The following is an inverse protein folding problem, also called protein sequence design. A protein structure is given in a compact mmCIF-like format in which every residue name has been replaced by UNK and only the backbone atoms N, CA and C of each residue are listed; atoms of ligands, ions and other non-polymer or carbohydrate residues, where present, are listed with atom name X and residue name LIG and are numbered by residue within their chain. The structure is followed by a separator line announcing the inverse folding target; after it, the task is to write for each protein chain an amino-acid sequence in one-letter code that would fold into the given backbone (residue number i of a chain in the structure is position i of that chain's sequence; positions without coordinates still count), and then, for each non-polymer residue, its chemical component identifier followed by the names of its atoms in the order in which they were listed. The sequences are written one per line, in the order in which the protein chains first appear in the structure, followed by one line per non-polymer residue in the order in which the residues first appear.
data_IF_151604021459
#
_entry.id   IF_151604021459
#
_cell.length_a   1.000
_cell.length_b   1.000
_cell.length_c   1.000
_cell.angle_alpha   90.00
_cell.angle_beta   90.00
_cell.angle_gamma   90.00
#
_symmetry.space_group_name_H-M   'P 1'
#
loop_
_entity.id
_entity.type
_entity.pdbx_description
1 polymer ?
#
# COMPACT_ATOMS: atom_id res chain seq x y z
N UNK A 1 25.18 7.57 26.71
CA UNK A 1 25.23 8.93 25.68
C UNK A 1 24.02 9.39 25.08
N UNK A 2 23.56 10.69 25.83
CA UNK A 2 22.30 11.32 25.67
C UNK A 2 22.52 12.97 24.97
N UNK A 3 22.55 12.72 23.49
CA UNK A 3 21.67 13.50 23.10
C UNK A 3 21.97 13.69 21.35
N UNK A 4 20.86 13.18 20.55
CA UNK A 4 20.05 13.61 19.71
C UNK A 4 18.97 14.15 19.45
N UNK A 5 17.89 13.70 20.17
CA UNK A 5 16.50 14.07 20.31
C UNK A 5 16.17 15.22 19.86
N UNK A 6 16.69 16.50 20.23
CA UNK A 6 15.86 17.48 19.52
C UNK A 6 16.53 17.80 17.76
N UNK A 7 17.13 17.25 17.26
CA UNK A 7 17.44 18.08 15.72
C UNK A 7 16.39 17.81 15.05
N UNK A 8 15.72 16.44 15.08
CA UNK A 8 14.72 16.01 14.30
C UNK A 8 13.15 16.21 14.39
N UNK A 9 13.06 16.87 15.37
CA UNK A 9 11.48 17.62 15.70
C UNK A 9 11.01 18.16 14.93
N UNK A 10 11.70 19.27 14.38
CA UNK A 10 11.05 20.28 13.42
C UNK A 10 10.90 19.81 11.73
N UNK A 11 12.12 19.19 11.53
CA UNK A 11 12.28 18.58 10.58
C UNK A 11 11.01 17.82 9.82
N UNK A 12 9.90 18.39 8.97
CA UNK A 12 8.88 17.85 8.04
C UNK A 12 9.51 16.56 7.65
N UNK A 13 8.44 15.17 7.54
CA UNK A 13 8.52 13.98 6.27
C UNK A 13 8.16 14.40 5.23
N UNK A 14 7.56 15.51 5.08
CA UNK A 14 7.10 16.05 3.58
C UNK A 14 6.75 17.60 3.52
N UNK A 15 7.31 17.94 2.71
CA UNK A 15 7.76 19.20 1.98
C UNK A 15 5.93 19.83 1.44
N UNK A 16 5.53 20.69 1.59
CA UNK A 16 3.98 21.41 2.19
C UNK A 16 3.53 20.81 0.47
N UNK A 17 3.99 20.98 -0.87
CA UNK A 17 3.55 20.71 -2.15
C UNK A 17 3.40 19.07 -2.12
N UNK A 18 4.19 17.89 -1.17
CA UNK A 18 3.19 16.83 -1.27
C UNK A 18 1.99 16.54 -0.21
N UNK A 19 2.09 17.60 0.67
CA UNK A 19 0.72 17.31 1.37
C UNK A 19 -0.65 17.67 0.25
N UNK A 20 -0.61 17.82 -0.76
CA UNK A 20 -1.37 18.24 -2.07
C UNK A 20 -1.75 16.70 -2.70
N UNK A 21 -0.81 15.90 -2.64
CA UNK A 21 -1.06 14.89 -3.66
C UNK A 21 -2.34 14.05 -3.66
N UNK A 22 -2.88 13.68 -2.54
CA UNK A 22 -4.55 13.11 -2.78
C UNK A 22 -4.94 14.00 -3.58
N UNK A 23 -5.47 15.45 -3.36
CA UNK A 23 -6.09 16.08 -4.19
C UNK A 23 -5.78 16.35 -5.77
N UNK A 24 -4.38 16.31 -6.09
CA UNK A 24 -4.09 15.87 -7.52
C UNK A 24 -4.35 14.72 -7.99
N UNK A 25 -4.51 13.55 -7.35
CA UNK A 25 -4.84 12.21 -7.47
C UNK A 25 -6.35 11.97 -7.46
N UNK A 26 -7.05 12.69 -6.98
CA UNK A 26 -8.82 12.73 -6.82
C UNK A 26 -8.86 13.38 -7.92
N UNK A 27 -8.31 14.67 -8.56
CA UNK A 27 -9.11 15.34 -9.71
C UNK A 27 -10.76 15.20 -9.64
N UNK A 28 -10.95 15.41 -7.87
CA UNK A 28 -11.97 16.22 -7.77
C UNK A 28 -12.98 15.29 -7.59
N UNK A 29 -12.73 13.85 -7.23
CA UNK A 29 -13.59 12.84 -7.32
C UNK A 29 -13.61 13.05 -5.12
N UNK A 30 -14.62 12.28 -4.60
CA UNK A 30 -15.20 12.26 -3.58
C UNK A 30 -14.12 11.09 -2.82
N UNK A 31 -13.51 10.85 -1.44
CA UNK A 31 -13.29 9.58 -0.90
C UNK A 31 -14.34 8.88 -0.88
N UNK A 32 -15.57 8.67 -1.28
CA UNK A 32 -16.49 7.58 -0.92
C UNK A 32 -16.39 7.39 -2.64
N UNK A 33 -16.42 8.07 -3.54
CA UNK A 33 -16.49 7.63 -4.87
C UNK A 33 -14.90 6.49 -4.91
N UNK A 34 -14.20 6.63 -4.34
CA UNK A 34 -12.85 5.78 -4.92
C UNK A 34 -12.51 4.42 -3.96
N UNK A 35 -11.96 3.29 -4.59
CA UNK A 35 -11.68 2.32 -4.08
C UNK A 35 -10.03 2.54 -3.09
N UNK A 36 -10.33 1.84 -2.18
CA UNK A 36 -8.69 2.29 -1.37
C UNK A 36 -8.04 0.86 -1.44
N UNK A 37 -6.37 0.80 -1.41
CA UNK A 37 -5.82 0.25 -0.80
C UNK A 37 -4.67 0.80 0.34
N UNK A 38 -5.12 0.08 1.42
CA UNK A 38 -4.37 0.65 2.30
C UNK A 38 -3.12 -0.51 3.07
N UNK A 39 -1.70 0.03 3.18
CA UNK A 39 -1.25 -1.08 4.06
C UNK A 39 -0.63 -0.09 5.40
N UNK A 40 -0.82 -0.82 6.44
CA UNK A 40 -0.33 -0.17 7.77
C UNK A 40 0.46 -1.16 7.90
N UNK A 41 1.99 -0.48 8.01
CA UNK A 41 3.36 -0.91 8.78
C UNK A 41 3.60 -0.81 10.21
N UNK A 42 3.39 -1.50 11.14
CA UNK A 42 3.23 -1.72 13.17
C UNK A 42 5.09 -1.43 12.75
N UNK A 43 5.64 -1.03 13.97
CA UNK A 43 7.10 -0.79 14.33
C UNK A 43 7.74 -0.82 12.84
N UNK A 44 7.24 0.62 12.11
CA UNK A 44 7.68 0.75 10.94
C UNK A 44 9.54 0.95 10.73
N UNK A 45 9.93 1.53 11.72
CA UNK A 45 11.54 1.70 11.91
C UNK A 45 12.30 0.07 11.94
N UNK A 46 11.50 -1.04 12.13
CA UNK A 46 12.05 -2.14 12.19
C UNK A 46 11.98 -2.79 10.83
N UNK A 47 11.41 -2.39 9.85
CA UNK A 47 11.59 -2.31 8.39
C UNK A 47 12.70 -2.68 7.51
N UNK A 48 13.78 -2.29 7.88
CA UNK A 48 15.33 -2.49 7.51
C UNK A 48 15.14 -2.39 5.96
N UNK A 49 15.57 -3.23 5.54
CA UNK A 49 15.98 -3.93 4.34
C UNK A 49 14.77 -4.38 3.43
N UNK A 50 13.63 -4.77 4.15
CA UNK A 50 12.12 -5.45 4.13
C UNK A 50 11.57 -4.31 2.80
N UNK A 51 11.75 -3.11 3.18
CA UNK A 51 12.03 -1.99 2.29
C UNK A 51 11.05 -1.57 0.93
N UNK A 52 12.07 -2.67 0.24
CA UNK A 52 11.47 -2.84 -1.01
C UNK A 52 10.83 -3.84 -1.39
N UNK A 53 10.72 -5.14 -0.78
CA UNK A 53 10.31 -6.24 -0.88
C UNK A 53 8.90 -6.25 -0.53
N UNK A 54 8.51 -4.92 0.78
CA UNK A 54 7.02 -4.67 0.85
C UNK A 54 6.69 -3.85 0.06
N UNK A 55 7.51 -2.59 -1.08
CA UNK A 55 7.01 -1.91 -2.04
C UNK A 55 6.67 -2.87 -2.95
N UNK A 56 7.44 -4.08 -3.46
CA UNK A 56 7.02 -5.00 -4.63
C UNK A 56 5.72 -5.84 -3.91
N UNK A 57 5.73 -6.56 -2.98
CA UNK A 57 4.06 -7.14 -2.78
C UNK A 57 3.03 -6.04 -3.01
N UNK A 58 3.43 -4.91 -2.36
CA UNK A 58 2.60 -4.03 -2.06
C UNK A 58 1.78 -3.20 -4.03
N UNK A 59 2.69 -3.05 -4.68
CA UNK A 59 2.77 -2.70 -6.36
C UNK A 59 2.25 -4.24 -6.97
N UNK A 60 2.48 -5.39 -6.98
CA UNK A 60 1.50 -6.57 -7.19
C UNK A 60 0.35 -6.36 -6.65
N UNK A 61 0.03 -6.49 -5.40
CA UNK A 61 -1.11 -6.24 -4.72
C UNK A 61 -2.42 -5.25 -5.93
N UNK A 62 -1.81 -4.05 -5.91
CA UNK A 62 -2.19 -2.93 -6.44
C UNK A 62 -2.93 -3.50 -8.25
N UNK A 63 -1.67 -4.56 -8.47
CA UNK A 63 -1.91 -4.60 -9.69
C UNK A 63 -3.13 -5.46 -10.08
N UNK A 64 -3.29 -6.48 -9.22
CA UNK A 64 -4.50 -7.29 -8.99
C UNK A 64 -5.66 -6.61 -8.61
N UNK A 65 -5.75 -5.81 -8.09
CA UNK A 65 -6.85 -4.67 -7.95
C UNK A 65 -7.04 -4.15 -9.01
N UNK A 66 -5.82 -3.18 -9.75
CA UNK A 66 -6.22 -2.49 -10.80
C UNK A 66 -7.16 -3.50 -12.11
N UNK A 67 -6.77 -5.01 -12.37
CA UNK A 67 -7.49 -5.61 -13.30
C UNK A 67 -9.01 -5.71 -12.88
N UNK A 68 -9.30 -5.74 -11.39
CA UNK A 68 -10.71 -6.16 -10.71
C UNK A 68 -11.61 -4.66 -10.61
N UNK A 69 -10.58 -3.77 -10.34
CA UNK A 69 -11.43 -2.43 -9.99
C UNK A 69 -11.99 -1.87 -11.45
N UNK A 70 -13.52 -1.04 -10.53
CA UNK A 70 -14.28 -0.27 -11.73
C UNK A 70 -14.10 1.36 -11.43
N UNK A 71 -12.99 1.71 -10.32
CA UNK A 71 -12.70 2.77 -9.59
C UNK A 71 -11.27 2.96 -9.56
N UNK A 72 -11.03 4.49 -9.65
CA UNK A 72 -9.60 4.36 -9.65
C UNK A 72 -9.35 4.24 -7.71
N UNK A 73 -8.08 3.87 -7.81
CA UNK A 73 -7.43 3.28 -6.53
C UNK A 73 -6.98 4.04 -5.62
N UNK A 74 -7.25 4.84 -4.57
CA UNK A 74 -6.42 5.40 -3.48
C UNK A 74 -5.63 4.40 -2.72
N UNK A 75 -4.33 4.56 -3.09
CA UNK A 75 -3.02 4.07 -2.61
C UNK A 75 -2.87 4.96 -1.32
N UNK A 76 -2.52 4.46 0.22
CA UNK A 76 -1.90 4.59 0.95
C UNK A 76 -0.85 3.88 1.81
N UNK A 77 0.30 4.34 2.20
CA UNK A 77 1.38 3.17 3.08
C UNK A 77 1.15 4.19 4.21
N UNK A 78 0.85 3.72 5.77
CA UNK A 78 0.92 4.34 6.43
C UNK A 78 2.23 3.15 7.36
N UNK A 79 2.89 4.17 8.08
CA UNK A 79 4.03 4.02 8.68
C UNK A 79 3.89 4.18 10.58
N UNK A 80 3.73 2.93 10.88
CA UNK A 80 3.40 3.49 12.87
C UNK A 80 4.54 3.02 13.34
N UNK A 81 4.85 3.58 14.09
CA UNK A 81 6.25 3.46 14.53
C UNK A 81 5.84 3.53 16.57
N UNK A 82 6.41 2.19 16.69
CA UNK A 82 6.12 1.98 18.63
C UNK A 82 6.73 3.28 19.37
N UNK A 83 8.30 3.25 18.80
CA UNK A 83 8.96 3.99 19.94
C UNK A 83 9.09 5.43 19.63
N UNK A 84 9.72 6.56 20.52
CA UNK A 84 9.76 8.32 20.07
C UNK A 84 10.18 8.54 19.09
N UNK A 85 11.55 8.04 18.78
CA UNK A 85 12.62 8.42 17.84
C UNK A 85 11.94 8.55 16.27
N UNK A 86 11.90 9.87 16.22
CA UNK A 86 11.40 10.37 15.11
C UNK A 86 12.88 10.36 13.87
N UNK A 87 13.96 10.08 14.10
CA UNK A 87 15.03 9.98 13.03
C UNK A 87 15.66 8.83 13.03
N UNK A 88 14.07 7.84 13.66
CA UNK A 88 14.32 6.62 12.93
C UNK A 88 13.57 6.20 11.90
N UNK A 89 12.36 7.08 11.37
CA UNK A 89 11.51 6.88 10.54
C UNK A 89 12.30 7.27 9.34
N UNK A 90 13.46 8.52 8.77
CA UNK A 90 13.86 8.87 8.04
C UNK A 90 14.27 7.67 6.81
N UNK A 91 15.27 7.46 7.04
CA UNK A 91 15.44 5.96 6.54
C UNK A 91 14.29 4.90 6.04
N UNK A 92 13.49 4.61 6.58
CA UNK A 92 11.72 3.81 5.74
C UNK A 92 11.11 4.56 4.90
N UNK A 93 11.26 6.37 5.71
CA UNK A 93 10.27 6.72 4.43
C UNK A 93 10.82 7.30 3.40
N UNK A 94 12.22 7.52 3.19
CA UNK A 94 12.91 7.78 2.12
C UNK A 94 13.03 6.71 1.13
N UNK A 95 13.16 5.77 1.79
CA UNK A 95 13.08 4.35 0.85
C UNK A 95 12.01 3.85 0.11
N UNK A 96 10.73 4.39 0.72
CA UNK A 96 9.82 4.24 0.34
C UNK A 96 9.00 5.13 -0.53
N UNK A 97 9.51 6.40 -0.42
CA UNK A 97 9.69 7.61 -1.04
C UNK A 97 10.18 6.81 -2.30
N UNK A 98 11.56 6.09 -2.43
CA UNK A 98 11.92 5.81 -3.62
C UNK A 98 11.14 4.67 -4.80
N UNK A 99 10.57 3.88 -4.12
CA UNK A 99 9.98 2.72 -4.27
C UNK A 99 8.72 3.08 -4.74
N UNK A 100 8.04 4.05 -4.00
CA UNK A 100 6.48 3.99 -4.40
C UNK A 100 5.98 5.25 -4.84
N UNK A 101 6.76 6.08 -5.73
CA UNK A 101 6.41 7.50 -6.02
C UNK A 101 7.41 7.58 -7.51
N UNK A 102 8.45 6.89 -7.69
CA UNK A 102 9.37 7.04 -8.68
C UNK A 102 8.61 6.04 -9.82
N UNK A 103 10.30 6.13 -10.74
CA UNK A 103 10.06 4.83 -11.55
C UNK A 103 9.93 3.01 -11.24
N UNK A 104 10.04 2.91 -10.03
CA UNK A 104 9.73 2.10 -9.39
C UNK A 104 8.58 1.37 -9.58
N UNK A 105 7.64 2.18 -9.40
CA UNK A 105 6.20 1.95 -9.56
C UNK A 105 5.41 2.24 -10.98
N UNK A 106 6.12 2.06 -12.51
CA UNK A 106 5.60 1.88 -13.37
C UNK A 106 5.73 -0.08 -13.69
N UNK A 107 4.27 0.10 -14.25
CA UNK A 107 3.47 -1.75 -14.56
C UNK A 107 4.81 -2.15 -15.53
N UNK A 108 5.09 -2.01 -16.43
CA UNK A 108 6.11 -2.51 -17.60
C UNK A 108 7.80 -3.48 -16.04
N UNK A 109 7.51 -3.03 -14.98
CA UNK A 109 8.32 -3.49 -13.74
C UNK A 109 8.03 -4.12 -13.32
N UNK A 110 6.94 -5.10 -13.56
CA UNK A 110 5.82 -6.19 -12.97
C UNK A 110 7.24 -7.26 -12.83
N UNK A 111 8.07 -7.96 -13.54
CA UNK A 111 8.88 -8.68 -13.31
C UNK A 111 9.93 -8.03 -12.54
N UNK A 112 10.37 -7.12 -12.60
CA UNK A 112 11.70 -6.61 -11.21
C UNK A 112 10.82 -6.64 -9.70
N UNK A 113 9.57 -6.51 -9.76
CA UNK A 113 8.59 -6.56 -8.31
C UNK A 113 9.04 -8.13 -7.64
N UNK A 114 8.52 -8.82 -9.00
CA UNK A 114 8.43 -10.21 -8.81
C UNK A 114 10.05 -10.96 -8.40
N UNK A 115 10.89 -9.83 -8.91
CA UNK A 115 12.37 -10.40 -8.86
C UNK A 115 12.87 -10.00 -7.59
N UNK A 116 12.61 -9.26 -6.91
CA UNK A 116 12.81 -8.55 -5.75
C UNK A 116 12.21 -9.06 -4.40
N UNK A 117 11.29 -9.93 -4.82
CA UNK A 117 10.53 -10.99 -3.82
C UNK A 117 10.90 -12.28 -3.76
N UNK A 118 11.87 -12.55 -4.72
CA UNK A 118 13.00 -13.80 -4.57
C UNK A 118 13.81 -14.21 -3.58
N UNK A 119 13.46 -15.40 -3.02
CA UNK A 119 13.58 -15.70 -1.75
C UNK A 119 13.16 -15.49 -0.26
N UNK A 120 12.29 -14.42 -0.25
CA UNK A 120 11.29 -14.08 0.48
C UNK A 120 9.89 -14.86 0.02
N UNK A 121 9.09 -14.69 -0.85
CA UNK A 121 8.16 -15.20 -1.40
C UNK A 121 8.00 -15.49 -2.84
N UNK A 122 7.15 -16.63 -2.92
CA UNK A 122 7.03 -17.04 -4.51
C UNK A 122 5.63 -16.20 -5.05
N UNK A 123 5.59 -15.29 -5.93
CA UNK A 123 4.64 -15.49 -6.90
C UNK A 123 4.23 -16.62 -7.48
N UNK A 124 3.34 -16.76 -7.23
CA UNK A 124 2.63 -18.31 -8.03
C UNK A 124 2.49 -17.91 -9.73
N UNK A 125 2.82 -18.99 -10.28
CA UNK A 125 2.90 -19.02 -12.21
C UNK A 125 1.44 -18.24 -12.59
N UNK A 126 0.29 -18.85 -11.69
CA UNK A 126 -0.99 -18.55 -11.96
C UNK A 126 -0.70 -17.21 -11.82
N UNK A 127 -0.75 -16.78 -10.60
CA UNK A 127 -0.68 -14.83 -10.29
C UNK A 127 0.00 -14.18 -11.40
N UNK A 128 1.82 -14.97 -11.74
CA UNK A 128 2.47 -14.24 -12.65
C UNK A 128 1.80 -14.20 -14.01
N UNK A 129 1.36 -14.61 -14.62
CA UNK A 129 0.69 -15.19 -15.87
C UNK A 129 -0.10 -14.48 -15.90
N UNK A 130 -1.57 -14.42 -15.12
CA UNK A 130 -2.79 -13.10 -15.13
C UNK A 130 -2.28 -11.55 -15.26
N UNK A 131 -1.34 -11.48 -14.02
CA UNK A 131 -1.16 -10.30 -14.23
C UNK A 131 0.15 -9.34 -15.22
N UNK A 132 0.84 -10.38 -16.00
CA UNK A 132 1.28 -10.33 -17.18
C UNK A 132 0.60 -9.77 -17.89
N UNK A 133 -0.25 -10.66 -18.43
CA UNK A 133 -1.36 -9.84 -19.06
C UNK A 133 -1.86 -8.70 -19.26
N UNK A 134 -2.33 -8.25 -18.23
CA UNK A 134 -2.47 -6.87 -17.63
C UNK A 134 -1.58 -5.92 -17.70
N UNK A 135 -0.30 -6.27 -17.28
CA UNK A 135 1.14 -4.96 -17.58
C UNK A 135 0.83 -5.04 -19.29
N UNK A 136 1.15 -6.01 -19.79
CA UNK A 136 1.30 -5.83 -21.29
C UNK A 136 0.26 -5.31 -21.41
N UNK A 137 -0.92 -5.53 -21.52
CA UNK A 137 -1.58 -4.71 -22.02
C UNK A 137 -1.90 -3.47 -21.92
N UNK A 138 -1.91 -2.84 -20.69
CA UNK A 138 -1.86 -1.87 -20.08
C UNK A 138 -1.04 -0.65 -20.49
N UNK A 139 0.24 -1.31 -20.87
CA UNK A 139 1.56 -1.04 -21.71
C UNK A 139 1.71 -0.76 -23.09
N UNK A 140 0.90 -1.65 -23.70
CA UNK A 140 0.77 -1.89 -25.27
C UNK A 140 -0.64 -1.31 -25.79
N UNK A 141 -1.32 -0.49 -25.30
CA UNK A 141 -2.47 -0.13 -25.14
C UNK A 141 -2.22 1.51 -25.61
N UNK A 142 -2.71 2.22 -27.09
CA UNK A 142 -2.39 3.59 -27.12
C UNK A 142 -2.12 4.44 -25.99
N UNK A 143 -3.25 3.96 -24.92
CA UNK A 143 -3.49 5.16 -23.78
C UNK A 143 -2.32 5.79 -23.39
N UNK A 144 -1.24 5.64 -23.75
CA UNK A 144 0.07 5.86 -23.33
C UNK A 144 0.62 7.48 -24.36
N UNK A 145 0.12 7.91 -25.26
CA UNK A 145 0.71 9.05 -25.52
C UNK A 145 0.26 10.10 -24.80
N UNK A 146 -0.56 10.26 -24.11
CA UNK A 146 -1.04 11.69 -23.45
C UNK A 146 -0.67 11.42 -21.52
N UNK A 147 -0.24 10.57 -21.50
CA UNK A 147 0.81 10.62 -19.94
C UNK A 147 1.40 9.48 -19.01
N UNK A 148 2.65 9.76 -19.32
CA UNK A 148 3.56 8.98 -18.39
C UNK A 148 3.08 9.05 -17.06
N UNK A 149 2.08 9.75 -16.36
CA UNK A 149 1.90 9.90 -15.13
C UNK A 149 0.32 8.47 -15.07
N UNK A 150 -0.08 7.85 -16.39
CA UNK A 150 -1.13 7.42 -15.85
C UNK A 150 -0.86 6.08 -15.34
N UNK A 151 0.32 5.62 -15.77
CA UNK A 151 0.77 4.26 -15.59
C UNK A 151 1.70 3.54 -14.53
N UNK A 152 2.31 4.91 -13.70
CA UNK A 152 2.64 5.41 -12.16
C UNK A 152 1.13 4.55 -10.98
N UNK A 153 1.60 3.77 -10.23
CA UNK A 153 0.73 3.25 -8.99
C UNK A 153 1.02 4.78 -8.24
N UNK A 154 0.71 5.92 -8.13
CA UNK A 154 0.77 6.80 -7.26
C UNK A 154 0.56 6.70 -6.04
N UNK A 155 1.08 6.27 -4.96
CA UNK A 155 1.00 5.99 -3.94
C UNK A 155 1.40 7.45 -2.91
N UNK A 156 0.44 7.53 -1.48
CA UNK A 156 0.30 8.23 -0.66
C UNK A 156 1.05 7.92 0.57
N UNK A 157 1.58 8.39 1.00
CA UNK A 157 2.38 8.16 2.54
C UNK A 157 2.34 8.45 3.98
N UNK A 158 2.10 8.07 4.56
CA UNK A 158 1.60 8.69 6.03
C UNK A 158 2.34 8.32 7.22
N UNK A 159 2.94 9.10 8.13
CA UNK A 159 3.71 8.68 9.02
C UNK A 159 3.00 9.22 10.59
N UNK A 160 3.45 8.18 11.44
CA UNK A 160 2.66 8.12 12.77
C UNK A 160 3.56 7.89 14.14
N UNK A 161 3.65 8.29 14.90
CA UNK A 161 4.14 8.51 16.38
C UNK A 161 3.20 8.78 17.38
N UNK A 162 3.45 8.54 18.41
CA UNK A 162 2.87 8.71 19.64
C UNK A 162 2.43 9.99 19.76
N UNK A 163 3.58 11.15 19.21
CA UNK A 163 3.77 12.44 19.80
C UNK A 163 3.79 13.41 18.51
N UNK A 164 3.18 13.08 17.19
CA UNK A 164 3.03 13.23 15.72
C UNK A 164 2.48 12.66 15.03
N UNK A 165 1.75 13.65 13.83
CA UNK A 165 1.40 12.46 12.63
C UNK A 165 1.27 13.45 11.42
N UNK A 166 2.10 13.20 10.17
CA UNK A 166 1.87 13.52 9.23
C UNK A 166 1.31 12.65 7.92
N UNK A 167 1.08 13.54 6.82
CA UNK A 167 0.95 12.46 5.64
C UNK A 167 0.40 13.42 3.96
N UNK A 168 0.27 12.58 3.16
CA UNK A 168 -0.06 13.59 1.90
C UNK A 168 -0.97 13.89 1.24
N UNK A 169 -1.83 14.16 2.42
CA UNK A 169 -3.70 14.52 1.96
C UNK A 169 -4.54 13.41 2.22
N UNK A 170 -3.92 12.21 2.39
CA UNK A 170 -5.20 10.88 3.00
C UNK A 170 -4.87 10.27 3.96
N UNK A 171 -5.76 10.10 4.77
CA UNK A 171 -5.50 9.35 6.16
C UNK A 171 -6.30 8.20 6.46
N UNK A 172 -6.25 7.23 6.75
CA UNK A 172 -7.00 6.11 7.93
C UNK A 172 -6.34 5.59 9.25
N UNK A 173 -8.19 5.41 9.55
CA UNK A 173 -7.94 4.93 11.06
C UNK A 173 -8.28 3.75 10.56
N UNK A 174 -7.43 2.37 10.97
CA UNK A 174 -7.21 0.73 10.79
C UNK A 174 -7.28 -0.05 11.89
N UNK A 175 -7.80 0.79 13.34
CA UNK A 175 -7.53 0.21 14.32
C UNK A 175 -8.64 -1.07 14.80
N UNK A 176 -9.79 -0.40 14.07
CA UNK A 176 -10.93 -1.67 14.07
C UNK A 176 -10.79 -2.38 13.29
N UNK A 177 -10.77 -3.51 13.29
CA UNK A 177 -10.66 -4.87 12.51
C UNK A 177 -12.00 -5.00 11.49
N UNK A 178 -13.25 -4.45 11.49
CA UNK A 178 -14.29 -4.36 10.73
C UNK A 178 -14.57 -3.20 10.13
N UNK A 179 -14.09 -2.03 10.50
CA UNK A 179 -14.71 -0.34 10.25
C UNK A 179 -13.28 0.13 9.62
N UNK A 180 -13.06 0.84 8.85
CA UNK A 180 -11.80 1.68 8.53
C UNK A 180 -12.38 2.73 7.92
N UNK A 181 -11.58 3.98 8.78
CA UNK A 181 -12.25 5.44 8.40
C UNK A 181 -10.98 6.14 7.85
N UNK A 182 -11.98 6.63 6.61
CA UNK A 182 -10.50 7.35 5.59
C UNK A 182 -11.06 8.84 5.57
N UNK A 183 -9.72 9.74 6.00
CA UNK A 183 -10.19 11.39 5.71
C UNK A 183 -9.34 11.78 4.76
N UNK A 184 -9.86 12.56 4.31
CA UNK A 184 -9.27 13.27 2.71
C UNK A 184 -10.21 14.96 2.65
N UNK A 185 -9.47 15.85 2.01
CA UNK A 185 -10.10 17.07 1.67
C UNK A 185 -11.34 17.15 2.55
N UNK A 186 -11.24 17.32 3.77
CA UNK A 186 -12.60 17.55 4.76
C UNK A 186 -13.58 16.47 4.81
N UNK A 187 -13.77 15.55 4.21
CA UNK A 187 -14.62 14.59 3.75
C UNK A 187 -13.94 13.07 4.49
N UNK A 188 -14.61 12.28 4.78
CA UNK A 188 -14.50 11.06 5.79
C UNK A 188 -15.36 10.25 4.76
N UNK A 189 -15.15 9.16 4.81
CA UNK A 189 -15.56 7.73 4.08
C UNK A 189 -15.28 6.71 4.71
N UNK A 190 -16.40 6.12 5.63
CA UNK A 190 -16.22 4.53 6.62
C UNK A 190 -16.35 3.03 5.54
N UNK A 191 -16.02 2.44 5.52
CA UNK A 191 -16.07 1.49 4.73
C UNK A 191 -15.85 0.44 5.67
N UNK A 192 -17.09 -0.74 5.34
CA UNK A 192 -16.90 -2.02 6.47
C UNK A 192 -16.18 -3.13 5.63
N UNK A 193 -15.21 -3.42 6.47
CA UNK A 193 -14.24 -4.80 5.69
C UNK A 193 -14.51 -5.92 6.14
N UNK A 194 -14.92 -7.44 5.55
CA UNK A 194 -16.07 -7.97 6.22
C UNK A 194 -15.05 -9.71 6.18
N UNK A 195 -14.19 -9.52 5.58
CA UNK A 195 -13.34 -10.64 4.79
C UNK A 195 -12.13 -10.93 5.40
N UNK A 196 -11.32 -11.07 6.50
CA UNK A 196 -10.28 -11.14 7.08
C UNK A 196 -9.31 -12.38 7.00
N UNK A 197 -8.21 -12.46 6.21
CA UNK A 197 -6.97 -13.56 6.85
C UNK A 197 -6.35 -13.14 8.10
N UNK A 198 -5.82 -13.50 8.70
CA UNK A 198 -4.69 -13.45 10.02
C UNK A 198 -3.50 -14.53 9.54
N UNK A 199 -2.53 -13.79 9.99
CA UNK A 199 -1.13 -14.78 10.69
C UNK A 199 -0.92 -14.02 11.36
N UNK A 200 0.41 -14.40 11.93
CA UNK A 200 1.37 -13.89 13.11
C UNK A 200 1.86 -12.37 13.23
N UNK A 201 2.14 -12.28 11.65
CA UNK A 201 2.53 -10.80 11.82
C UNK A 201 1.96 -10.21 10.49
N UNK A 202 0.45 -10.58 9.65
CA UNK A 202 0.28 -10.22 8.69
C UNK A 202 -1.03 -10.17 9.00
N UNK A 203 -1.88 -9.11 8.77
CA UNK A 203 -3.99 -9.39 8.20
C UNK A 203 -3.72 -8.78 6.77
N UNK A 204 -4.99 -8.92 6.83
CA UNK A 204 -5.32 -8.77 5.23
C UNK A 204 -7.15 -8.43 5.98
N UNK A 205 -7.40 -7.32 5.03
CA UNK A 205 -8.75 -7.63 5.17
C UNK A 205 -9.60 -6.21 4.08
N UNK A 206 -10.77 -7.16 3.39
CA UNK A 206 -11.48 -6.86 1.99
C UNK A 206 -13.06 -6.10 2.54
N UNK A 207 -13.36 -5.40 2.09
CA UNK A 207 -14.54 -5.24 1.88
C UNK A 207 -15.46 -5.89 0.91
N UNK A 208 -16.74 -6.08 1.14
CA UNK A 208 -17.55 -6.91 0.45
C UNK A 208 -17.72 -6.70 -1.39
N UNK A 209 -17.64 -4.95 -1.38
CA UNK A 209 -17.69 -4.47 -2.29
C UNK A 209 -16.36 -4.62 -3.44
N UNK A 210 -15.17 -5.13 -2.85
CA UNK A 210 -14.12 -4.95 -3.19
C UNK A 210 -13.28 -4.19 -3.81
N UNK A 211 -13.61 -2.72 -3.06
CA UNK A 211 -13.29 -1.33 -4.10
C UNK A 211 -12.00 -1.07 -2.23
N UNK A 212 -12.25 -1.95 -1.22
CA UNK A 212 -11.35 -1.35 -0.57
C UNK A 212 -10.74 -2.76 0.73
N UNK A 213 -9.22 -2.68 0.53
CA UNK A 213 -8.32 -3.50 1.14
C UNK A 213 -7.41 -2.81 2.26
N UNK A 214 -7.67 -3.51 2.75
CA UNK A 214 -6.30 -2.99 3.96
C UNK A 214 -5.25 -4.23 4.38
N UNK A 215 -3.95 -4.08 4.31
CA UNK A 215 -2.93 -4.82 4.48
C UNK A 215 -2.38 -4.31 6.04
N UNK A 216 -2.09 -4.95 6.69
CA UNK A 216 -1.10 -4.73 8.03
C UNK A 216 -0.21 -5.68 8.27
N UNK A 217 0.89 -4.66 8.60
CA UNK A 217 2.25 -6.25 8.35
C UNK A 217 2.67 -5.39 9.84
N UNK A 218 3.42 -6.50 10.67
CA UNK A 218 4.79 -6.30 11.49
C UNK A 218 6.25 -5.71 11.08
N UNK A 219 6.16 -4.54 10.68
CA UNK A 219 7.96 -4.25 10.45
C UNK A 219 8.71 -5.10 11.23
N UNK A 220 8.87 -5.68 12.56
CA UNK A 220 9.68 -6.41 13.55
C UNK A 220 9.83 -8.12 12.44
N UNK A 221 8.63 -8.32 12.01
CA UNK A 221 8.53 -9.52 11.39
C UNK A 221 7.95 -9.35 9.64
N UNK A 222 9.07 -8.48 9.05
CA UNK A 222 8.65 -8.08 7.84
C UNK A 222 8.68 -9.41 6.59
N UNK A 223 9.52 -10.27 6.83
CA UNK A 223 10.30 -11.05 6.09
C UNK A 223 8.51 -12.11 6.17
N UNK A 224 8.35 -12.76 7.25
CA UNK A 224 7.16 -13.70 7.62
C UNK A 224 6.15 -12.75 7.00
N UNK A 225 5.54 -11.56 7.43
CA UNK A 225 4.50 -10.91 6.96
C UNK A 225 4.22 -10.85 5.60
N UNK A 226 5.40 -10.77 4.72
CA UNK A 226 5.40 -10.50 3.46
C UNK A 226 5.13 -11.76 2.50
N UNK A 227 5.75 -12.84 3.05
CA UNK A 227 5.74 -14.13 2.53
C UNK A 227 4.19 -14.64 2.90
N UNK A 228 3.63 -14.49 4.16
CA UNK A 228 2.34 -14.89 4.23
C UNK A 228 1.19 -13.86 3.70
N UNK A 229 1.66 -13.01 3.17
CA UNK A 229 1.12 -11.83 2.24
C UNK A 229 1.16 -12.57 1.01
N UNK A 230 1.86 -12.52 0.45
CA UNK A 230 1.87 -13.21 -0.72
C UNK A 230 1.19 -14.33 -1.30
N UNK A 231 1.14 -15.38 0.24
CA UNK A 231 0.85 -16.90 -0.29
C UNK A 231 -0.53 -16.51 -0.43
N UNK A 232 -1.42 -15.54 0.02
CA UNK A 232 -2.83 -15.17 0.13
C UNK A 232 -3.54 -14.51 -1.26
N UNK A 233 -2.37 -13.87 -1.96
CA UNK A 233 -2.78 -13.40 -3.37
C UNK A 233 -3.90 -13.82 -4.12
N UNK A 234 -3.47 -15.21 -4.24
CA UNK A 234 -4.16 -16.71 -5.55
C UNK A 234 -5.34 -16.75 -4.31
N UNK A 235 -5.70 -16.95 -3.16
CA UNK A 235 -6.82 -16.74 -2.63
C UNK A 235 -7.88 -15.39 -2.81
N UNK A 236 -7.40 -14.40 -2.93
CA UNK A 236 -7.89 -12.98 -3.61
C UNK A 236 -8.57 -13.37 -5.05
N UNK A 237 -7.28 -13.44 -5.55
CA UNK A 237 -7.38 -13.72 -7.66
C UNK A 237 -9.10 -14.79 -7.46
N UNK A 238 -8.53 -16.22 -6.74
CA UNK A 238 -9.89 -17.16 -6.55
C UNK A 238 -11.19 -16.34 -5.82
N UNK A 239 -11.46 -15.25 -5.32
CA UNK A 239 -12.48 -15.27 -4.50
C UNK A 239 -12.76 -15.74 -4.04
N UNK A 240 -12.22 -16.63 -3.12
CA UNK A 240 -11.98 -17.30 -1.83
C UNK A 240 -12.01 -16.68 -0.34
N UNK A 241 -11.60 -15.72 -0.44
CA UNK A 241 -11.35 -14.76 0.82
C UNK A 241 -12.38 -13.76 0.41
N UNK A 242 -13.38 -14.17 -0.96
CA UNK A 242 -13.93 -12.90 -1.60
C UNK A 242 -15.55 -13.71 -1.20
N UNK A 243 -15.44 -14.82 -0.22
CA UNK A 243 -16.97 -15.51 0.46
C UNK A 243 -17.81 -16.18 -0.81
N UNK A 244 -17.13 -16.03 -1.81
CA UNK A 244 -17.67 -16.80 -2.91
C UNK A 244 -17.39 -18.45 -2.57
N UNK A 245 -18.95 -19.16 -2.09
CA UNK A 245 -18.69 -20.64 -2.42
C UNK A 245 -18.10 -21.08 -3.80
N UNK A 246 -17.14 -21.79 -4.03
CA UNK A 246 -17.31 -22.08 -5.70
C UNK A 246 -18.23 -23.16 -5.71
N UNK A 247 -19.18 -22.59 -6.41
CA UNK A 247 -20.88 -23.56 -6.81
C UNK A 247 -20.03 -24.82 -7.65
N UNK A 248 -20.58 -25.58 -6.47
CA UNK A 248 -20.62 -27.15 -7.09
C UNK A 248 -22.11 -27.37 -7.07
#
# INVERSE_FOLDING_TARGET
MTATAGKYDDISFFVAEERTKFAQFARGKSITELGKLVLAVRNAERLGAASEQMAAAYLVTNLLLMSRAQRRIAKLVILDMAESDRAALFPVTNALRYFLMEDYTQLDNFEDWVTSLKGLANVSDRLRDELTDISDFMTSSELGDQGTTDRKAQTMLAVRAPGFAEDQGLTADVSNPFIVTFTAGGETSQDVVGQSVYGDAFSMRVANSRDVIVIEIDGAQADAAIAQWIARLDDVLDNALLGLSSGA
#
